data_IF_045460226998
#
_entry.id   IF_045460226998
#
_cell.length_a   1.000
_cell.length_b   1.000
_cell.length_c   1.000
_cell.angle_alpha   90.00
_cell.angle_beta   90.00
_cell.angle_gamma   90.00
#
_symmetry.space_group_name_H-M   'P 1'
#
loop_
_entity.id
_entity.type
_entity.pdbx_description
1 polymer ?
#
# COMPACT_ATOMS: atom_id res chain seq x y z
N UNK A 1 12.98 -0.01 7.68
CA UNK A 1 12.09 0.52 6.74
C UNK A 1 13.13 1.68 6.12
N UNK A 2 12.89 1.95 4.28
CA UNK A 2 13.96 1.83 3.20
C UNK A 2 14.78 2.09 3.41
N UNK A 3 14.99 2.90 3.94
CA UNK A 3 16.45 3.06 4.20
C UNK A 3 17.64 1.69 4.58
N UNK A 4 16.46 0.70 5.55
CA UNK A 4 17.23 0.02 6.13
C UNK A 4 17.29 -1.70 5.20
N UNK A 5 16.60 -1.69 3.97
CA UNK A 5 17.09 -2.27 2.93
C UNK A 5 17.94 -2.09 2.05
N UNK A 6 18.22 -3.10 1.46
CA UNK A 6 19.12 -3.78 0.55
C UNK A 6 18.27 -4.21 -0.51
N UNK A 7 17.38 -4.45 -0.75
CA UNK A 7 16.73 -5.89 -1.56
C UNK A 7 16.33 -5.15 -2.83
N UNK A 8 16.19 -4.00 -3.15
CA UNK A 8 15.73 -3.19 -3.96
C UNK A 8 17.09 -2.98 -4.82
N UNK A 9 18.45 -3.28 -4.75
CA UNK A 9 19.04 -3.31 -5.15
C UNK A 9 20.08 -4.75 -5.73
N UNK A 10 19.44 -4.27 -7.00
CA UNK A 10 20.36 -5.48 -8.31
C UNK A 10 21.47 -6.41 -7.64
N UNK A 11 21.19 -7.87 -7.44
CA UNK A 11 22.02 -8.74 -6.55
C UNK A 11 22.24 -8.67 -5.29
N UNK A 12 20.44 -8.33 -4.61
CA UNK A 12 21.17 -8.18 -3.48
C UNK A 12 19.61 -8.89 -2.44
N UNK A 13 19.79 -10.11 -2.29
CA UNK A 13 18.35 -10.96 -1.74
C UNK A 13 18.59 -11.09 -0.06
N UNK A 14 17.59 -11.92 0.50
CA UNK A 14 17.84 -11.92 2.32
C UNK A 14 18.96 -12.01 2.42
N UNK A 15 19.55 -13.32 2.25
CA UNK A 15 20.75 -13.66 2.42
C UNK A 15 21.70 -12.33 2.66
N UNK A 16 22.39 -11.95 1.56
CA UNK A 16 23.26 -10.87 1.57
C UNK A 16 22.67 -9.66 2.72
N UNK A 17 21.58 -8.91 2.57
CA UNK A 17 20.74 -8.30 3.02
C UNK A 17 21.04 -8.60 4.84
N UNK A 18 20.84 -9.80 5.13
CA UNK A 18 21.22 -10.31 6.86
C UNK A 18 22.47 -10.43 7.20
N UNK A 19 22.84 -10.99 6.34
CA UNK A 19 24.80 -10.20 6.47
C UNK A 19 25.23 -9.02 6.74
N UNK A 20 24.81 -7.90 5.75
CA UNK A 20 24.62 -6.80 6.35
C UNK A 20 24.45 -6.07 7.81
N UNK A 21 23.08 -6.57 7.96
CA UNK A 21 22.91 -6.37 9.45
C UNK A 21 23.55 -6.68 10.54
N UNK A 22 23.98 -8.24 10.25
CA UNK A 22 25.06 -8.69 11.08
C UNK A 22 26.32 -8.19 11.54
N UNK A 23 26.51 -7.27 10.15
CA UNK A 23 28.11 -6.61 10.23
C UNK A 23 27.60 -5.54 10.08
N UNK A 24 26.93 -4.83 11.48
CA UNK A 24 26.55 -3.52 11.95
C UNK A 24 26.08 -2.44 10.36
N UNK A 25 25.97 -3.05 9.28
CA UNK A 25 25.50 -1.93 8.29
C UNK A 25 23.81 -1.74 8.17
N UNK A 26 23.39 -1.08 9.12
CA UNK A 26 22.12 -1.04 9.31
C UNK A 26 21.13 -0.49 8.25
N UNK A 27 21.60 0.67 7.71
CA UNK A 27 21.28 1.65 6.88
C UNK A 27 21.91 1.90 5.94
N UNK A 28 21.12 2.39 4.60
CA UNK A 28 21.81 2.70 3.48
C UNK A 28 23.23 3.95 3.75
N UNK A 29 23.05 4.98 5.07
CA UNK A 29 24.39 5.74 5.45
C UNK A 29 25.49 4.77 5.92
N UNK A 30 25.27 3.96 6.54
CA UNK A 30 25.98 3.14 7.52
C UNK A 30 26.87 2.19 6.05
N UNK A 31 25.65 1.91 5.13
CA UNK A 31 27.07 1.47 4.25
C UNK A 31 27.94 2.17 3.14
N UNK A 32 27.79 3.24 2.88
CA UNK A 32 28.40 4.51 2.75
C UNK A 32 29.53 4.82 3.30
N UNK A 33 29.39 4.67 4.49
CA UNK A 33 30.49 5.02 5.52
C UNK A 33 31.16 3.82 5.85
N UNK A 34 31.07 2.47 6.02
CA UNK A 34 31.44 1.17 6.42
C UNK A 34 31.91 0.45 5.82
N UNK A 35 31.07 0.84 4.42
CA UNK A 35 31.46 -0.79 3.50
C UNK A 35 32.81 -1.36 3.48
N UNK A 36 33.37 -0.41 3.49
CA UNK A 36 35.08 -0.84 3.50
C UNK A 36 35.45 -1.92 4.56
N UNK A 37 34.86 -2.34 5.69
CA UNK A 37 34.92 -3.21 6.39
C UNK A 37 34.57 -4.48 6.46
N UNK A 38 33.75 -4.51 5.29
CA UNK A 38 32.91 -5.40 5.03
C UNK A 38 33.72 -6.56 3.60
N UNK A 39 35.06 -6.31 3.66
CA UNK A 39 35.72 -6.93 2.48
C UNK A 39 35.40 -6.70 1.16
N UNK A 40 34.15 -5.59 0.97
CA UNK A 40 33.41 -5.64 -0.43
C UNK A 40 34.13 -4.70 -1.30
N UNK A 41 34.98 -5.39 -2.21
CA UNK A 41 35.77 -4.65 -2.97
C UNK A 41 35.38 -4.61 -4.58
N UNK A 42 35.75 -4.02 -5.80
CA UNK A 42 35.99 -3.62 -7.02
C UNK A 42 34.23 -3.35 -7.46
N UNK A 43 34.03 -4.13 -8.20
CA UNK A 43 32.43 -3.32 -9.31
C UNK A 43 31.50 -3.66 -8.43
N UNK A 44 31.35 -4.70 -7.57
CA UNK A 44 30.25 -4.90 -6.85
C UNK A 44 29.87 -4.20 -5.52
N UNK A 45 30.96 -3.62 -5.41
CA UNK A 45 30.89 -2.47 -4.03
C UNK A 45 30.03 -1.28 -5.10
N UNK A 46 30.71 -0.56 -5.77
CA UNK A 46 30.76 0.28 -6.29
C UNK A 46 29.02 0.63 -7.42
N UNK A 47 28.99 -0.76 -7.74
CA UNK A 47 27.43 -0.84 -8.03
C UNK A 47 26.25 -0.49 -6.93
N UNK A 48 26.32 -1.24 -5.83
CA UNK A 48 25.49 -0.80 -4.75
C UNK A 48 25.72 0.45 -3.75
N UNK A 49 27.18 1.04 -3.67
CA UNK A 49 27.26 2.61 -3.26
C UNK A 49 26.64 3.51 -4.29
N UNK A 50 26.52 3.33 -5.89
CA UNK A 50 25.52 4.26 -7.10
C UNK A 50 24.46 3.81 -6.90
N UNK A 51 23.66 2.80 -6.81
CA UNK A 51 22.09 2.58 -6.44
C UNK A 51 21.76 3.04 -4.94
N UNK A 52 22.41 3.18 -4.23
CA UNK A 52 22.14 3.65 -3.01
C UNK A 52 21.92 4.94 -3.40
N UNK A 53 23.16 5.56 -3.36
CA UNK A 53 23.21 7.32 -4.23
C UNK A 53 21.95 7.51 -4.68
N UNK A 54 21.64 6.74 -6.34
CA UNK A 54 20.38 7.16 -6.79
C UNK A 54 19.11 6.85 -5.50
N UNK A 55 18.91 5.83 -4.73
CA UNK A 55 17.97 5.79 -3.86
C UNK A 55 17.79 6.65 -3.20
N UNK A 56 18.90 7.30 -2.69
CA UNK A 56 18.67 8.85 -1.92
C UNK A 56 18.49 9.80 -2.60
N UNK A 57 18.50 10.30 -3.80
CA UNK A 57 18.34 11.11 -4.53
C UNK A 57 16.99 10.72 -5.10
N UNK A 58 16.29 9.46 -5.33
CA UNK A 58 15.18 9.57 -5.68
C UNK A 58 14.14 9.55 -4.29
N UNK A 59 14.47 9.22 -3.44
CA UNK A 59 13.58 9.33 -2.26
C UNK A 59 13.84 10.78 -1.63
N UNK A 60 14.89 11.76 -1.48
CA UNK A 60 14.97 13.24 -1.27
C UNK A 60 13.83 14.22 -2.23
N UNK A 61 13.16 13.56 -2.83
CA UNK A 61 12.47 14.04 -4.35
C UNK A 61 11.13 13.51 -4.25
N UNK A 62 10.58 12.90 -3.28
CA UNK A 62 9.39 12.07 -3.09
C UNK A 62 8.48 11.04 -4.75
N UNK A 63 10.22 10.77 -5.18
CA UNK A 63 9.85 10.35 -6.54
C UNK A 63 9.24 8.51 -5.79
N UNK A 64 8.28 7.95 -6.01
CA UNK A 64 7.79 6.57 -5.58
C UNK A 64 7.67 5.62 -6.64
N UNK A 65 7.55 6.47 -7.79
CA UNK A 65 7.94 5.49 -9.35
C UNK A 65 9.14 4.80 -9.60
N UNK A 66 10.18 5.00 -8.98
CA UNK A 66 11.43 4.20 -8.68
C UNK A 66 11.27 3.37 -7.73
N UNK A 67 10.72 3.72 -6.58
CA UNK A 67 10.41 2.51 -5.86
C UNK A 67 9.45 1.22 -5.65
N UNK A 68 8.24 1.58 -6.77
CA UNK A 68 7.62 1.01 -7.09
C UNK A 68 7.75 0.21 -8.36
N UNK A 69 9.19 0.65 -8.85
CA UNK A 69 9.39 -0.56 -10.27
C UNK A 69 10.71 -1.20 -9.27
N UNK A 70 11.30 -0.77 -8.25
CA UNK A 70 12.49 -1.33 -7.38
C UNK A 70 12.68 -2.64 -6.26
N UNK A 71 11.75 -2.16 -5.78
CA UNK A 71 11.09 -3.04 -4.86
C UNK A 71 10.13 -3.99 -4.86
N UNK A 72 10.75 -5.34 -4.26
CA UNK A 72 10.25 -6.91 -4.50
C UNK A 72 8.54 -6.11 -3.84
N UNK A 73 7.39 -6.42 -4.61
CA UNK A 73 5.86 -6.42 -4.07
C UNK A 73 6.07 -7.43 -2.53
N UNK A 74 6.47 -8.26 -2.19
CA UNK A 74 6.74 -9.45 -1.35
C UNK A 74 7.24 -8.19 -0.06
N UNK A 75 8.12 -6.50 -0.13
CA UNK A 75 8.66 -5.87 0.60
C UNK A 75 8.06 -4.93 0.61
N UNK A 76 7.38 -3.99 -0.52
CA UNK A 76 6.82 -2.77 -0.49
C UNK A 76 6.22 -2.22 0.86
N UNK A 77 5.60 -3.18 1.72
CA UNK A 77 5.47 -2.64 3.42
C UNK A 77 6.43 -1.88 3.94
N UNK A 78 8.21 -1.87 3.58
CA UNK A 78 9.02 -1.04 3.77
C UNK A 78 9.44 0.26 3.41
N UNK A 79 8.50 0.40 2.41
CA UNK A 79 8.36 2.07 2.21
C UNK A 79 7.53 2.67 3.18
N UNK A 80 6.95 1.83 3.70
CA UNK A 80 5.79 2.86 4.15
C UNK A 80 6.00 3.82 5.38
N UNK A 81 7.27 3.95 6.34
CA UNK A 81 7.50 5.27 6.70
C UNK A 81 7.76 6.53 6.15
N UNK A 82 8.76 5.55 4.84
CA UNK A 82 9.36 7.15 3.78
C UNK A 82 7.82 7.68 3.27
N UNK A 83 6.72 6.92 3.02
CA UNK A 83 5.43 7.88 2.23
C UNK A 83 4.32 7.86 2.69
N UNK A 84 4.23 7.68 4.31
CA UNK A 84 2.97 7.77 5.06
C UNK A 84 2.27 9.16 5.11
N UNK A 85 3.31 10.17 4.78
CA UNK A 85 2.25 11.83 4.61
C UNK A 85 1.76 11.48 3.31
N UNK A 86 1.75 10.82 2.46
CA UNK A 86 1.19 11.11 1.23
C UNK A 86 0.83 9.59 0.74
N UNK A 87 0.08 8.96 1.86
CA UNK A 87 -0.73 7.62 1.48
C UNK A 87 -2.14 7.66 2.04
N UNK A 88 -3.05 6.63 0.97
CA UNK A 88 -4.62 6.79 0.77
C UNK A 88 -4.73 5.15 1.59
N UNK A 89 -5.26 4.98 2.75
CA UNK A 89 -5.88 3.73 3.04
C UNK A 89 -7.57 3.74 2.20
N UNK A 90 -7.49 3.03 1.09
CA UNK A 90 -8.30 2.60 0.53
C UNK A 90 -9.37 1.77 0.10
N UNK A 91 -10.28 1.54 0.07
CA UNK A 91 -11.90 1.04 0.28
C UNK A 91 -12.98 1.04 -0.74
N UNK A 92 -13.51 -0.25 -0.99
CA UNK A 92 -14.70 0.07 -2.01
C UNK A 92 -15.88 -0.70 -1.57
N UNK A 93 -16.80 -0.03 -1.89
CA UNK A 93 -18.38 -0.92 -1.99
C UNK A 93 -19.02 -1.22 -3.39
N UNK A 94 -19.50 -1.83 -3.55
CA UNK A 94 -19.54 -2.43 -5.17
C UNK A 94 -21.29 -3.47 -4.54
N UNK A 95 -21.83 -3.24 -5.69
CA UNK A 95 -23.44 -4.32 -5.96
C UNK A 95 -23.11 -5.25 -6.02
N UNK A 96 -21.58 -5.99 -6.38
CA UNK A 96 -21.63 -7.25 -6.60
C UNK A 96 -19.95 -7.56 -6.80
N UNK A 97 -19.28 -8.82 -6.92
CA UNK A 97 -18.30 -9.37 -6.99
C UNK A 97 -17.47 -9.04 -8.34
N UNK A 98 -18.62 -9.28 -9.27
CA UNK A 98 -17.47 -8.94 -10.93
C UNK A 98 -17.06 -7.75 -11.15
N UNK A 99 -15.98 -7.62 -12.24
CA UNK A 99 -15.53 -5.75 -12.07
C UNK A 99 -16.42 -4.87 -12.62
N UNK A 100 -17.44 -5.56 -13.48
CA UNK A 100 -18.34 -4.89 -14.18
C UNK A 100 -19.55 -4.63 -13.61
N UNK A 101 -19.50 -5.01 -12.17
CA UNK A 101 -20.44 -4.99 -11.24
C UNK A 101 -19.96 -3.28 -10.68
N UNK A 102 -21.33 -2.52 -10.16
CA UNK A 102 -21.04 -0.83 -10.26
C UNK A 102 -20.58 -0.80 -8.42
N UNK A 103 -19.21 0.02 -8.85
CA UNK A 103 -18.73 0.59 -7.44
C UNK A 103 -19.66 2.25 -7.09
N UNK A 104 -20.29 1.85 -5.47
CA UNK A 104 -21.48 2.52 -5.29
C UNK A 104 -20.76 3.68 -4.17
N UNK A 105 -19.37 3.34 -3.29
CA UNK A 105 -18.80 4.11 -2.65
C UNK A 105 -17.13 3.51 -2.45
N UNK A 106 -16.17 4.67 -2.67
CA UNK A 106 -14.82 4.94 -2.30
C UNK A 106 -14.78 5.38 -1.20
N UNK A 107 -14.12 4.91 0.06
CA UNK A 107 -13.59 5.53 1.05
C UNK A 107 -12.25 5.30 1.17
N UNK A 108 -11.54 6.49 1.41
CA UNK A 108 -10.18 7.17 1.53
C UNK A 108 -10.01 7.30 2.63
N UNK A 109 -9.15 7.13 3.57
CA UNK A 109 -8.18 7.39 4.91
C UNK A 109 -6.68 8.03 4.58
N UNK A 110 -6.81 9.48 4.88
CA UNK A 110 -5.34 9.86 4.38
C UNK A 110 -4.37 9.73 5.53
N UNK A 111 -4.62 9.03 6.63
CA UNK A 111 -3.92 9.06 7.87
C UNK A 111 -4.29 10.68 8.93
N UNK A 112 -5.06 11.41 8.56
CA UNK A 112 -5.60 12.66 8.73
C UNK A 112 -6.75 12.55 8.71
N UNK A 113 -7.66 12.39 7.99
CA UNK A 113 -9.17 12.37 7.84
C UNK A 113 -10.03 11.47 6.55
N UNK A 114 -11.23 10.93 6.80
CA UNK A 114 -12.27 10.55 6.10
C UNK A 114 -12.38 11.06 5.12
N UNK A 115 -12.89 10.31 3.86
CA UNK A 115 -13.37 11.35 2.60
C UNK A 115 -13.84 9.96 1.99
N UNK A 116 -14.96 10.46 1.29
CA UNK A 116 -15.95 9.52 1.05
C UNK A 116 -16.35 9.96 -0.37
N UNK A 117 -16.49 8.67 -1.36
CA UNK A 117 -17.15 9.20 -2.48
C UNK A 117 -18.35 8.10 -2.90
N UNK A 118 -19.37 8.81 -2.90
CA UNK A 118 -20.32 8.23 -2.97
C UNK A 118 -20.95 8.20 -4.72
N UNK A 119 -21.30 7.22 -5.96
CA UNK A 119 -21.70 7.22 -6.75
C UNK A 119 -23.03 8.52 -6.80
N UNK A 120 -23.00 9.43 -7.99
CA UNK A 120 -24.13 10.71 -8.54
C UNK A 120 -24.13 11.57 -7.23
N UNK A 121 -23.60 11.55 -6.40
CA UNK A 121 -22.78 12.84 -5.78
C UNK A 121 -21.61 12.99 -5.83
N UNK A 122 -20.32 12.67 -6.06
CA UNK A 122 -19.40 12.75 -6.20
C UNK A 122 -17.80 12.17 -6.24
N UNK A 123 -18.46 11.01 -6.59
CA UNK A 123 -17.42 9.73 -7.09
C UNK A 123 -16.45 9.74 -8.32
N UNK A 124 -16.85 10.90 -9.37
CA UNK A 124 -16.61 11.21 -10.55
C UNK A 124 -15.23 11.89 -9.81
N UNK A 125 -15.09 12.51 -8.68
CA UNK A 125 -13.64 13.20 -8.12
C UNK A 125 -12.92 12.46 -8.21
N UNK A 126 -12.98 11.25 -8.03
CA UNK A 126 -11.87 10.17 -7.51
C UNK A 126 -10.82 9.74 -8.54
N UNK A 127 -10.67 10.14 -9.32
CA UNK A 127 -9.60 10.00 -10.14
C UNK A 127 -8.70 11.60 -9.99
N UNK A 128 -9.08 12.48 -9.48
CA UNK A 128 -7.95 13.92 -9.01
C UNK A 128 -8.12 12.99 -7.46
N UNK A 129 -8.92 12.84 -6.77
CA UNK A 129 -8.47 12.71 -5.29
C UNK A 129 -7.16 11.52 -5.60
N UNK A 130 -7.13 10.43 -6.12
CA UNK A 130 -6.06 9.68 -6.06
C UNK A 130 -4.61 9.79 -6.35
N UNK A 131 -4.54 10.21 -7.73
CA UNK A 131 -3.76 11.27 -7.98
C UNK A 131 -2.58 12.03 -7.16
N UNK A 132 -3.45 12.34 -5.88
CA UNK A 132 -2.18 13.29 -4.56
C UNK A 132 -1.51 12.15 -4.05
N UNK A 133 -1.72 10.99 -3.97
CA UNK A 133 -1.26 9.73 -2.71
C UNK A 133 -0.29 9.48 -3.89
N UNK A 134 0.79 8.99 -2.67
CA UNK A 134 2.30 8.13 -3.46
C UNK A 134 1.50 6.72 -3.02
N UNK A 135 1.16 6.56 -2.03
CA UNK A 135 1.00 4.97 -1.56
C UNK A 135 -0.27 5.01 -1.35
N UNK A 136 -0.93 3.83 -1.87
CA UNK A 136 -1.86 3.01 -1.58
C UNK A 136 -1.79 2.03 -0.41
N UNK A 137 -2.91 1.90 0.63
CA UNK A 137 -2.89 0.58 1.16
C UNK A 137 -4.81 0.34 1.37
N UNK A 138 -4.39 -1.34 0.89
CA UNK A 138 -6.00 -1.83 1.11
C UNK A 138 -5.42 -3.04 1.65
N UNK A 139 -7.15 -3.61 1.51
CA UNK A 139 -7.10 -5.13 2.25
C UNK A 139 -7.70 -6.20 1.63
N UNK A 140 -6.51 -7.04 0.56
CA UNK A 140 -7.12 -8.06 -0.46
C UNK A 140 -7.53 -6.72 -2.15
N UNK A 141 -7.23 -5.81 -1.78
CA UNK A 141 -7.18 -4.75 -2.90
C UNK A 141 -6.83 -4.62 -4.02
N UNK A 142 -5.27 -5.87 -4.54
CA UNK A 142 -4.56 -6.34 -5.50
C UNK A 142 -5.90 -7.24 -6.34
N UNK A 143 -6.49 -7.82 -5.26
CA UNK A 143 -7.47 -8.84 -6.09
C UNK A 143 -8.72 -8.22 -6.66
N UNK A 144 -9.02 -7.11 -5.80
CA UNK A 144 -10.33 -6.62 -5.74
C UNK A 144 -10.43 -4.93 -5.84
N UNK A 145 -10.48 -4.01 -5.01
CA UNK A 145 -10.59 -3.00 -5.38
C UNK A 145 -9.81 -1.86 -6.67
N UNK A 146 -8.75 -2.83 -6.74
CA UNK A 146 -7.69 -2.19 -7.96
C UNK A 146 -8.05 -2.16 -8.94
N UNK A 147 -8.41 -3.67 -9.76
CA UNK A 147 -9.66 -4.21 -10.54
C UNK A 147 -10.90 -3.32 -10.86
N UNK A 148 -11.65 -2.99 -9.97
CA UNK A 148 -12.85 -2.45 -10.09
C UNK A 148 -12.21 -0.69 -10.52
N UNK A 149 -11.15 -0.31 -9.81
CA UNK A 149 -11.37 1.06 -10.27
C UNK A 149 -10.42 1.05 -11.26
N UNK A 150 -9.79 0.18 -11.85
CA UNK A 150 -9.27 0.21 -13.44
C UNK A 150 -10.23 -0.17 -14.47
N UNK A 151 -11.15 -0.31 -13.96
CA UNK A 151 -12.43 -1.10 -14.55
C UNK A 151 -13.47 0.23 -15.01
N UNK A 152 -13.34 1.06 -13.99
CA UNK A 152 -14.50 2.25 -14.13
C UNK A 152 -14.41 3.20 -14.24
N UNK A 153 -12.57 3.58 -13.99
CA UNK A 153 -12.08 4.91 -14.40
C UNK A 153 -10.49 4.95 -15.04
N UNK A 154 -10.84 5.21 -15.79
CA UNK A 154 -10.02 4.20 -17.61
C UNK A 154 -8.44 5.31 -17.25
N UNK A 155 -9.25 6.63 -16.46
CA UNK A 155 -7.95 8.09 -16.65
C UNK A 155 -7.02 7.83 -15.59
N UNK A 156 -7.69 7.03 -14.27
CA UNK A 156 -6.76 7.00 -13.16
C UNK A 156 -5.53 6.73 -13.00
N UNK A 157 -4.56 7.42 -13.24
CA UNK A 157 -3.36 6.78 -13.18
C UNK A 157 -3.33 5.88 -11.80
N UNK A 158 -2.99 4.53 -11.82
CA UNK A 158 -2.96 3.53 -10.58
C UNK A 158 -1.45 3.09 -10.81
N UNK A 159 -0.49 3.98 -10.60
CA UNK A 159 0.65 3.99 -10.80
C UNK A 159 1.95 3.94 -9.37
N UNK A 160 0.88 4.29 -8.03
CA UNK A 160 1.32 4.64 -6.83
C UNK A 160 2.26 3.26 -6.26
N UNK A 161 2.77 3.35 -5.19
CA UNK A 161 3.18 2.14 -4.28
C UNK A 161 2.09 1.50 -4.20
N UNK A 162 1.45 0.10 -3.78
CA UNK A 162 0.86 -0.80 -2.85
C UNK A 162 1.15 -1.52 -2.08
N UNK A 163 0.86 -0.96 -0.78
CA UNK A 163 0.17 -2.21 -0.02
C UNK A 163 -1.00 -2.78 0.25
N UNK A 164 -0.73 -3.89 -0.10
CA UNK A 164 -2.10 -5.10 -0.20
C UNK A 164 -1.80 -4.99 1.32
N UNK A 165 -2.34 -5.66 2.61
CA UNK A 165 -2.30 -5.44 4.14
C UNK A 165 -2.38 -7.51 4.10
N UNK A 166 -3.61 -7.99 3.45
CA UNK A 166 -3.80 -9.61 3.42
C UNK A 166 -1.98 -10.14 3.18
N UNK A 167 -1.52 -10.17 2.14
CA UNK A 167 -0.20 -10.71 2.44
C UNK A 167 0.95 -10.77 3.44
N UNK A 168 1.04 -9.32 4.38
CA UNK A 168 2.17 -9.39 5.41
C UNK A 168 1.24 -10.11 6.63
N UNK A 169 -0.08 -9.95 6.39
CA UNK A 169 -0.83 -10.54 7.71
C UNK A 169 -0.40 -11.75 7.33
N UNK A 170 -1.31 -12.14 6.19
CA UNK A 170 -0.89 -13.95 6.13
C UNK A 170 0.28 -14.29 6.71
N UNK A 171 1.90 -13.69 6.49
CA UNK A 171 2.92 -14.11 7.04
C UNK A 171 3.20 -13.89 8.73
N UNK A 172 2.33 -13.38 9.37
CA UNK A 172 2.42 -12.89 10.31
C UNK A 172 1.44 -14.06 11.12
N UNK A 173 0.59 -15.05 10.26
CA UNK A 173 -0.33 -15.91 10.63
C UNK A 173 -1.90 -15.54 11.05
N UNK A 174 -1.97 -14.60 9.89
CA UNK A 174 -3.64 -13.91 10.30
C UNK A 174 -4.05 -14.30 8.72
N UNK A 175 -5.17 -14.40 8.49
CA UNK A 175 -5.99 -15.30 7.72
C UNK A 175 -7.58 -15.43 8.14
N UNK A 176 -7.83 -14.36 6.59
CA UNK A 176 -9.59 -14.47 6.99
C UNK A 176 -9.60 -13.28 6.39
N UNK A 177 -11.27 -12.53 6.62
CA UNK A 177 -11.88 -11.25 6.32
C UNK A 177 -11.10 -10.26 7.46
N UNK A 178 -11.00 -9.33 6.75
CA UNK A 178 -10.37 -8.02 7.61
C UNK A 178 -11.15 -8.13 9.31
N UNK A 179 -12.63 -8.02 8.84
CA UNK A 179 -13.51 -7.77 10.45
C UNK A 179 -12.92 -9.62 11.45
N UNK A 180 -12.56 -10.33 11.02
CA UNK A 180 -12.01 -11.54 11.73
C UNK A 180 -10.12 -11.06 12.35
N UNK A 181 -9.58 -10.66 11.27
CA UNK A 181 -8.38 -9.97 11.99
C UNK A 181 -8.21 -9.35 13.13
N UNK A 182 -9.22 -7.62 12.65
CA UNK A 182 -8.99 -7.35 13.42
C UNK A 182 -9.69 -7.74 14.81
N UNK A 183 -10.89 -8.76 15.14
CA UNK A 183 -11.18 -9.07 16.18
C UNK A 183 -10.14 -9.99 16.86
N UNK A 184 -9.35 -10.61 15.89
CA UNK A 184 -7.83 -11.30 16.29
C UNK A 184 -7.10 -10.34 17.27
N UNK A 185 -6.38 -9.14 16.65
CA UNK A 185 -5.57 -8.15 16.98
C UNK A 185 -5.92 -7.18 18.00
N UNK A 186 -7.70 -7.81 18.52
CA UNK A 186 -8.38 -6.94 19.92
C UNK A 186 -8.78 -5.13 19.07
N UNK A 187 -8.75 -5.19 17.75
CA UNK A 187 -9.12 -3.92 17.23
C UNK A 187 -10.65 -3.76 16.79
N UNK A 188 -11.33 -3.24 17.91
CA UNK A 188 -12.42 -2.68 18.29
C UNK A 188 -13.38 -1.87 17.15
N UNK A 189 -14.36 -1.96 16.30
CA UNK A 189 -15.05 -1.38 15.71
C UNK A 189 -15.89 -0.96 16.34
N UNK A 190 -16.68 0.59 15.97
CA UNK A 190 -17.24 1.07 16.47
C UNK A 190 -19.07 0.52 16.87
N UNK A 191 -19.80 0.54 17.71
CA UNK A 191 -21.12 -0.30 17.67
C UNK A 191 -21.89 -0.25 16.61
N UNK A 192 -22.49 0.67 15.91
CA UNK A 192 -22.82 1.02 14.45
C UNK A 192 -22.38 0.41 13.40
N UNK A 193 -21.07 -0.26 13.53
CA UNK A 193 -19.85 -1.06 11.66
C UNK A 193 -19.96 -2.11 12.64
N UNK A 194 -20.03 -3.01 13.89
CA UNK A 194 -19.49 -4.41 14.77
C UNK A 194 -20.78 -5.59 13.56
N UNK A 195 -21.80 -4.57 13.48
CA UNK A 195 -22.79 -6.17 12.93
C UNK A 195 -22.77 -6.31 11.48
N UNK A 196 -22.09 -4.68 10.76
CA UNK A 196 -22.35 -4.74 9.10
C UNK A 196 -21.42 -5.43 8.63
N UNK A 197 -21.62 -6.52 7.30
CA UNK A 197 -20.63 -6.82 6.21
C UNK A 197 -21.18 -6.50 5.33
N UNK A 198 -20.42 -7.09 3.96
CA UNK A 198 -20.48 -6.05 2.77
C UNK A 198 -21.91 -7.19 1.71
N UNK A 199 -22.76 -7.57 2.69
CA UNK A 199 -23.98 -7.96 1.75
C UNK A 199 -24.72 -6.76 2.53
N UNK A 200 -24.89 -6.58 3.71
CA UNK A 200 -25.60 -5.09 4.39
C UNK A 200 -25.10 -4.19 3.43
N UNK A 201 -23.59 -3.74 2.83
CA UNK A 201 -23.48 -2.37 2.03
C UNK A 201 -24.12 -2.77 0.55
N UNK A 202 -24.63 -3.80 0.13
CA UNK A 202 -25.47 -3.67 -1.31
C UNK A 202 -26.81 -3.75 -1.02
N UNK A 203 -27.32 -4.08 0.29
CA UNK A 203 -28.93 -3.79 0.80
C UNK A 203 -29.08 -2.40 1.24
N UNK A 204 -27.73 -2.24 1.68
CA UNK A 204 -28.76 -0.57 2.11
C UNK A 204 -28.25 0.73 0.77
N UNK A 205 -27.68 0.30 -0.23
CA UNK A 205 -27.58 0.38 -1.40
C UNK A 205 -29.04 0.63 -2.20
N UNK A 206 -29.43 -0.66 -2.58
CA UNK A 206 -30.84 -0.85 -2.88
C UNK A 206 -31.91 -0.37 -1.96
N UNK A 207 -31.99 -0.02 -1.25
CA UNK A 207 -32.95 0.47 -0.14
C UNK A 207 -32.61 2.35 -0.31
N UNK A 208 -31.47 2.61 -0.49
CA UNK A 208 -31.39 4.22 -0.57
C UNK A 208 -31.67 4.46 -2.05
N UNK A 209 -31.33 3.75 -2.93
CA UNK A 209 -32.29 3.79 -4.40
C UNK A 209 -33.45 3.74 -4.39
N UNK A 210 -34.18 2.58 -3.29
CA UNK A 210 -36.04 3.07 -3.51
C UNK A 210 -36.10 3.98 -2.90
N UNK A 211 -35.73 5.07 -2.35
CA UNK A 211 -36.04 6.41 -1.38
C UNK A 211 -36.38 6.17 0.08
N UNK A 212 -35.31 4.97 0.12
CA UNK A 212 -35.39 5.08 2.16
C UNK A 212 -34.73 6.29 2.48
N UNK A 213 -34.61 7.00 3.70
CA UNK A 213 -33.89 7.67 4.44
C UNK A 213 -33.48 7.65 6.04
N UNK A 214 -33.51 6.34 6.04
CA UNK A 214 -32.90 5.75 7.33
C UNK A 214 -31.47 5.14 6.68
#
# INVERSE_FOLDING_TARGET
MLKNTFIHIPGIGYKTESKLWKNRILTWEDYLRDSHRLGLFGRRKDKIEACITDSRYHLARGNYQFFASSVPKREVWRVYPEFRNSVAFLDIETTGLDVSDIITMVGIYDGNQVKTFIREINLDEIENELSKYSLLVTYNGACFDLPFLRYHFHNAVLDQLHIDLRYPLKRLGYSGGLKQIEHSLNIQRTEETRNLDGFDAVRLWYEYQSGSKE
#
